data_IF_051570117709
#
_entry.id   IF_051570117709
#
_cell.length_a   1.000
_cell.length_b   1.000
_cell.length_c   1.000
_cell.angle_alpha   90.00
_cell.angle_beta   90.00
_cell.angle_gamma   90.00
#
_symmetry.space_group_name_H-M   'P 1'
#
loop_
_entity.id
_entity.type
_entity.pdbx_description
1 polymer ?
#
# COMPACT_ATOMS: atom_id res chain seq x y z
N UNK A 1 -8.40 20.52 -17.79
CA UNK A 1 -8.14 20.81 -16.36
C UNK A 1 -6.95 20.19 -15.60
N UNK A 2 -6.78 18.40 -16.24
CA UNK A 2 -5.51 17.84 -16.14
C UNK A 2 -4.95 17.43 -17.91
N UNK A 3 -4.01 17.35 -17.83
CA UNK A 3 -3.27 15.89 -19.03
C UNK A 3 -2.82 14.70 -18.23
N UNK A 4 -3.11 13.74 -18.36
CA UNK A 4 -2.77 12.31 -17.92
C UNK A 4 -1.37 12.00 -18.50
N UNK A 5 -0.70 11.32 -17.62
CA UNK A 5 0.84 11.32 -18.65
C UNK A 5 0.61 10.00 -19.22
N UNK A 6 1.30 9.86 -20.38
CA UNK A 6 1.75 8.87 -21.42
C UNK A 6 1.62 7.76 -21.13
N UNK A 7 1.28 6.60 -20.66
CA UNK A 7 1.56 5.41 -20.33
C UNK A 7 1.20 5.02 -18.88
N UNK A 8 0.38 5.80 -18.81
CA UNK A 8 -0.27 5.81 -17.40
C UNK A 8 -1.77 4.90 -17.68
N UNK A 9 -1.85 3.97 -16.50
CA UNK A 9 -2.72 3.41 -16.64
C UNK A 9 -2.51 1.98 -17.32
N UNK A 10 -1.34 1.49 -17.55
CA UNK A 10 -0.92 0.52 -18.65
C UNK A 10 -1.09 -1.07 -17.86
N UNK A 11 -0.68 -0.94 -16.49
CA UNK A 11 -0.78 -2.38 -15.53
C UNK A 11 -2.34 -1.89 -14.97
N UNK A 12 -3.35 -1.44 -15.19
CA UNK A 12 -4.37 -1.73 -14.42
C UNK A 12 -5.39 -2.75 -15.89
N UNK A 13 -6.42 -3.15 -15.09
CA UNK A 13 -7.47 -4.42 -15.93
C UNK A 13 -8.08 -3.92 -16.68
N UNK A 14 -9.00 -4.49 -17.29
CA UNK A 14 -9.56 -4.49 -18.44
C UNK A 14 -10.40 -2.83 -18.40
N UNK A 15 -10.33 -2.36 -19.47
CA UNK A 15 -11.08 -1.30 -19.95
C UNK A 15 -10.77 0.14 -18.50
N UNK A 16 -8.92 0.04 -18.80
CA UNK A 16 -7.99 1.14 -18.31
C UNK A 16 -8.29 2.20 -19.13
N UNK A 17 -7.90 1.73 -20.59
CA UNK A 17 -8.28 3.01 -21.17
C UNK A 17 -9.31 3.91 -21.46
N UNK A 18 -10.33 3.17 -21.07
CA UNK A 18 -11.99 4.20 -21.18
C UNK A 18 -11.99 5.42 -20.08
N UNK A 19 -11.46 4.52 -18.71
CA UNK A 19 -11.22 5.03 -17.37
C UNK A 19 -10.37 6.66 -17.48
N UNK A 20 -8.92 6.04 -18.10
CA UNK A 20 -7.73 6.89 -18.52
C UNK A 20 -8.15 8.40 -19.34
N UNK A 21 -8.89 8.29 -20.14
CA UNK A 21 -9.69 8.67 -21.40
C UNK A 21 -10.58 9.50 -20.25
N UNK A 22 -11.43 8.98 -19.12
CA UNK A 22 -12.34 10.31 -18.58
C UNK A 22 -11.76 10.89 -17.28
N UNK A 23 -10.84 10.82 -16.71
CA UNK A 23 -9.97 11.31 -16.00
C UNK A 23 -9.92 13.20 -16.13
N UNK A 24 -9.46 13.36 -17.25
CA UNK A 24 -10.35 15.12 -16.92
C UNK A 24 -11.47 16.04 -16.93
N UNK A 25 -12.94 14.67 -17.07
CA UNK A 25 -14.02 15.16 -16.63
C UNK A 25 -13.80 14.67 -15.34
N UNK A 26 -13.41 13.29 -14.83
CA UNK A 26 -13.56 13.17 -13.58
C UNK A 26 -13.34 14.26 -12.47
N UNK A 27 -11.92 14.75 -12.95
CA UNK A 27 -11.18 15.75 -12.28
C UNK A 27 -11.72 17.02 -12.14
N UNK A 28 -12.51 16.96 -13.33
CA UNK A 28 -13.12 18.37 -13.53
C UNK A 28 -14.39 18.96 -12.30
N UNK A 29 -15.40 17.23 -12.69
CA UNK A 29 -16.83 17.18 -11.93
C UNK A 29 -16.23 17.42 -10.14
N UNK A 30 -14.98 16.31 -9.97
CA UNK A 30 -14.85 16.44 -8.21
C UNK A 30 -14.35 18.01 -8.12
N UNK A 31 -13.61 18.51 -8.74
CA UNK A 31 -13.41 20.10 -8.23
C UNK A 31 -14.38 20.78 -8.57
N UNK A 32 -15.64 20.93 -9.43
CA UNK A 32 -16.46 21.31 -9.34
C UNK A 32 -17.61 21.31 -8.07
N UNK A 33 -17.50 20.10 -7.61
CA UNK A 33 -18.24 19.16 -6.43
C UNK A 33 -17.78 20.55 -4.94
N UNK A 34 -16.27 20.36 -4.87
CA UNK A 34 -15.87 20.45 -3.93
C UNK A 34 -15.76 22.40 -4.00
N UNK A 35 -15.63 22.55 -4.81
CA UNK A 35 -15.22 24.01 -5.44
C UNK A 35 -13.36 24.02 -4.83
N UNK A 36 -12.54 23.42 -5.73
CA UNK A 36 -11.01 23.05 -5.87
C UNK A 36 -10.87 23.97 -6.71
N UNK A 37 -9.91 24.55 -6.31
CA UNK A 37 -8.80 25.23 -7.35
C UNK A 37 -7.60 24.29 -7.63
N UNK A 38 -7.28 24.18 -8.56
CA UNK A 38 -6.29 23.48 -9.10
C UNK A 38 -4.65 24.39 -8.50
N UNK A 39 -3.79 23.82 -7.51
CA UNK A 39 -2.79 24.34 -6.81
C UNK A 39 -1.16 23.36 -7.01
N UNK A 40 -1.25 23.03 -8.34
CA UNK A 40 0.18 22.03 -8.33
C UNK A 40 0.18 21.56 -9.60
N UNK A 41 1.48 21.11 -10.13
CA UNK A 41 1.66 19.65 -11.22
C UNK A 41 0.60 18.75 -10.85
N UNK A 42 0.18 18.38 -11.83
CA UNK A 42 -0.66 16.41 -11.66
C UNK A 42 0.20 15.48 -11.09
N UNK A 43 0.38 15.13 -9.94
CA UNK A 43 0.82 13.72 -9.85
C UNK A 43 0.08 12.53 -10.01
N UNK A 44 1.06 11.39 -10.34
CA UNK A 44 0.22 9.73 -9.86
C UNK A 44 1.13 8.82 -9.15
N UNK A 45 0.45 7.76 -8.93
CA UNK A 45 1.15 6.84 -8.83
C UNK A 45 0.91 5.13 -9.63
N UNK A 46 0.52 4.13 -9.54
CA UNK A 46 0.44 2.83 -10.16
C UNK A 46 -1.17 3.03 -10.90
N UNK A 47 -1.76 3.68 -9.20
CA UNK A 47 -3.57 3.04 -9.97
C UNK A 47 -4.10 4.68 -9.45
N UNK A 48 -3.56 5.41 -9.23
CA UNK A 48 -4.30 6.89 -9.20
C UNK A 48 -3.85 8.22 -9.92
N UNK A 49 -4.25 9.01 -10.09
CA UNK A 49 -3.66 10.54 -9.83
C UNK A 49 -4.25 11.19 -9.04
N UNK A 50 -3.49 12.46 -8.72
CA UNK A 50 -3.39 13.21 -7.54
C UNK A 50 -3.12 14.66 -7.87
N UNK A 51 -4.45 15.27 -7.58
CA UNK A 51 -3.83 16.83 -8.02
C UNK A 51 -3.81 17.43 -6.72
N UNK A 52 -2.79 18.32 -6.40
CA UNK A 52 -2.91 19.31 -5.49
C UNK A 52 -3.78 20.68 -5.71
N UNK A 53 -4.36 20.99 -4.70
CA UNK A 53 -5.78 21.78 -4.96
C UNK A 53 -5.83 22.61 -3.66
N UNK A 54 -6.60 23.91 -3.99
CA UNK A 54 -6.85 24.95 -2.56
C UNK A 54 -8.18 24.42 -3.06
N UNK A 55 -8.71 24.71 -1.18
CA UNK A 55 -10.16 24.15 -1.04
C UNK A 55 -11.30 25.89 -1.25
N UNK A 56 -12.39 26.34 -1.30
CA UNK A 56 -13.15 27.40 -1.57
C UNK A 56 -12.71 28.39 -0.19
N UNK A 57 -12.00 27.92 1.41
CA UNK A 57 -11.58 28.66 2.11
C UNK A 57 -10.36 28.61 2.13
N UNK A 58 -9.23 28.59 0.99
CA UNK A 58 -7.91 29.12 0.66
C UNK A 58 -7.01 27.30 1.20
N UNK A 59 -7.66 26.89 1.96
CA UNK A 59 -6.87 25.39 2.72
C UNK A 59 -6.07 24.53 1.64
N UNK A 60 -5.14 24.24 1.97
CA UNK A 60 -4.81 23.34 1.03
C UNK A 60 -4.71 22.03 1.08
N UNK A 61 -5.41 21.41 0.04
CA UNK A 61 -6.15 19.69 -0.21
C UNK A 61 -5.36 18.77 -1.25
N UNK A 62 -5.39 17.68 -1.04
CA UNK A 62 -5.21 17.07 -2.57
C UNK A 62 -6.52 15.84 -2.88
N UNK A 63 -6.36 15.96 -4.11
CA UNK A 63 -7.72 15.64 -4.83
C UNK A 63 -7.16 14.18 -5.55
N UNK A 64 -7.51 13.08 -4.57
CA UNK A 64 -6.63 11.68 -5.81
C UNK A 64 -8.00 11.19 -6.41
N UNK A 65 -8.32 10.63 -7.58
CA UNK A 65 -8.77 10.04 -8.15
C UNK A 65 -8.07 8.63 -8.54
N UNK A 66 -8.70 7.36 -8.21
CA UNK A 66 -8.43 6.08 -8.37
C UNK A 66 -9.02 4.93 -8.60
N UNK A 67 -8.65 4.28 -9.65
CA UNK A 67 -8.83 2.98 -10.34
C UNK A 67 -9.48 2.28 -9.02
N UNK A 68 -11.17 2.02 -8.82
CA UNK A 68 -11.45 1.47 -8.20
C UNK A 68 -11.71 -0.25 -8.47
N UNK A 69 -11.34 -1.22 -7.69
CA UNK A 69 -10.82 -2.36 -7.67
C UNK A 69 -10.60 -2.90 -5.96
N UNK A 70 -10.85 -3.95 -5.99
CA UNK A 70 -10.89 -5.13 -5.10
C UNK A 70 -9.89 -4.42 -3.81
N UNK A 71 -8.80 -4.05 -4.16
CA UNK A 71 -7.50 -3.52 -3.14
C UNK A 71 -7.84 -1.72 -3.08
N UNK A 72 -8.23 -1.32 -3.58
CA UNK A 72 -8.71 0.40 -3.57
C UNK A 72 -9.95 0.69 -3.46
N UNK A 73 -11.00 -0.30 -3.15
CA UNK A 73 -12.50 0.06 -3.48
C UNK A 73 -12.93 0.73 -1.55
N UNK A 74 -12.00 -0.03 -0.79
CA UNK A 74 -11.95 0.18 0.70
C UNK A 74 -11.15 1.05 1.12
N UNK A 75 -10.06 1.74 0.17
CA UNK A 75 -9.25 3.09 0.93
C UNK A 75 -10.01 3.91 1.52
N UNK A 76 -11.55 4.24 1.21
CA UNK A 76 -11.95 5.07 1.81
C UNK A 76 -12.40 5.24 3.34
N UNK A 77 -12.84 4.08 3.51
CA UNK A 77 -13.30 3.36 4.78
C UNK A 77 -11.98 3.23 5.50
N UNK A 78 -10.79 2.65 5.11
CA UNK A 78 -9.74 2.69 5.79
C UNK A 78 -9.29 3.91 6.39
N UNK A 79 -9.03 4.84 5.43
CA UNK A 79 -9.00 6.25 6.07
C UNK A 79 -9.50 7.04 7.30
N UNK A 80 -11.16 6.55 6.98
CA UNK A 80 -11.74 7.15 8.17
C UNK A 80 -11.95 6.05 9.28
N UNK A 81 -11.29 4.97 9.55
CA UNK A 81 -10.97 4.21 11.01
C UNK A 81 -10.14 4.80 11.00
N UNK A 82 -8.79 5.11 10.72
CA UNK A 82 -7.56 5.81 11.04
C UNK A 82 -7.83 7.63 11.31
N UNK A 83 -8.88 7.92 11.10
CA UNK A 83 -9.21 9.31 11.80
C UNK A 83 -7.61 10.37 11.34
N UNK A 84 -7.18 9.88 10.61
CA UNK A 84 -5.88 10.60 10.98
C UNK A 84 -4.86 10.22 11.76
N UNK A 85 -5.22 9.48 12.65
CA UNK A 85 -4.22 9.28 13.48
C UNK A 85 -3.03 7.94 12.92
N UNK A 86 -1.52 9.00 12.39
CA UNK A 86 -0.18 8.15 11.74
C UNK A 86 -0.94 8.01 10.17
N UNK A 87 -1.88 8.75 9.94
CA UNK A 87 -2.49 8.03 8.29
C UNK A 87 -3.00 9.60 7.97
N UNK A 88 -2.95 9.48 7.09
CA UNK A 88 -3.87 11.12 5.66
C UNK A 88 -5.29 11.00 6.23
N UNK A 89 -5.50 12.22 7.02
CA UNK A 89 -7.09 12.46 6.74
C UNK A 89 -7.51 12.82 5.42
N UNK A 90 -8.69 12.02 5.21
CA UNK A 90 -9.71 11.95 4.68
C UNK A 90 -10.94 13.23 4.65
N UNK A 91 -10.77 14.03 3.65
CA UNK A 91 -11.47 15.38 4.65
C UNK A 91 -13.32 14.96 3.73
N UNK A 92 -13.35 14.62 2.44
CA UNK A 92 -14.59 14.12 1.64
C UNK A 92 -13.84 12.80 0.76
N UNK A 93 -15.26 12.15 0.31
CA UNK A 93 -15.15 11.46 -0.94
C UNK A 93 -16.49 11.57 -1.82
N UNK A 94 -16.14 10.82 -2.86
CA UNK A 94 -17.34 10.73 -3.33
C UNK A 94 -16.78 9.42 -4.60
N UNK A 95 -18.10 8.07 -3.86
CA UNK A 95 -18.04 7.27 -4.57
C UNK A 95 -18.36 6.53 -5.66
N UNK A 96 -19.23 7.24 -6.73
CA UNK A 96 -19.21 7.49 -8.30
C UNK A 96 -18.68 7.79 -8.62
N UNK A 97 -17.60 8.96 -8.48
CA UNK A 97 -16.59 9.61 -9.14
C UNK A 97 -15.13 8.64 -8.66
N UNK A 98 -15.28 7.89 -7.95
CA UNK A 98 -13.82 7.10 -7.70
C UNK A 98 -12.89 8.20 -6.76
N UNK A 99 -13.17 9.51 -6.28
CA UNK A 99 -12.60 10.45 -6.00
C UNK A 99 -12.28 10.63 -4.08
N UNK A 100 -11.15 11.24 -3.87
CA UNK A 100 -11.31 11.54 -2.60
C UNK A 100 -10.63 12.63 -2.21
N UNK A 101 -10.79 13.25 -1.29
CA UNK A 101 -10.40 15.10 -0.78
C UNK A 101 -9.55 14.60 0.61
N UNK A 102 -8.31 14.51 0.62
CA UNK A 102 -7.34 14.57 1.34
C UNK A 102 -6.37 15.59 2.09
N UNK A 103 -6.21 15.73 3.16
CA UNK A 103 -5.11 16.47 3.95
C UNK A 103 -4.08 16.50 2.76
N UNK A 104 -3.07 17.79 2.36
CA UNK A 104 -1.79 17.67 1.72
C UNK A 104 -0.75 17.65 2.40
N UNK A 105 0.10 16.58 2.23
CA UNK A 105 1.19 16.03 2.33
C UNK A 105 2.43 16.67 1.54
N UNK A 106 3.25 17.33 2.05
CA UNK A 106 4.53 17.35 1.46
C UNK A 106 5.23 16.06 0.82
N UNK A 107 4.78 15.85 -0.37
CA UNK A 107 5.18 14.79 -1.48
C UNK A 107 6.68 14.77 -1.58
N UNK A 108 7.01 16.06 -1.57
CA UNK A 108 9.02 15.80 -1.94
C UNK A 108 9.18 15.42 -1.31
N UNK A 109 8.97 15.08 0.45
CA UNK A 109 9.28 14.30 1.97
C UNK A 109 9.41 12.99 1.87
N UNK A 110 9.66 12.06 1.57
CA UNK A 110 9.35 10.73 1.79
C UNK A 110 10.21 10.70 2.60
N UNK A 111 9.57 9.36 3.40
CA UNK A 111 10.58 8.40 4.67
C UNK A 111 11.13 7.50 4.24
N UNK A 112 11.15 7.57 2.42
CA UNK A 112 12.31 6.36 1.82
C UNK A 112 13.38 7.04 1.48
N UNK A 113 13.66 8.55 1.90
CA UNK A 113 14.43 9.12 1.80
C UNK A 113 15.66 9.49 3.13
N UNK A 114 14.87 8.92 4.33
CA UNK A 114 15.23 9.05 5.53
C UNK A 114 16.26 7.63 5.57
N UNK A 115 17.05 7.86 6.78
CA UNK A 115 17.99 7.26 7.14
C UNK A 115 17.20 5.65 8.02
N UNK A 116 17.61 4.48 8.13
CA UNK A 116 17.01 3.57 7.47
C UNK A 116 16.35 3.27 9.17
N UNK A 117 17.19 3.37 9.99
CA UNK A 117 16.63 3.37 11.68
C UNK A 117 15.83 4.47 11.94
N UNK A 118 15.55 5.66 11.46
CA UNK A 118 14.42 6.62 11.21
C UNK A 118 13.35 5.78 10.83
N UNK A 119 12.96 5.40 9.54
CA UNK A 119 12.00 4.58 8.87
C UNK A 119 11.39 3.63 9.54
N UNK A 120 12.53 2.76 9.85
CA UNK A 120 12.10 1.43 10.91
C UNK A 120 11.18 2.16 11.82
N UNK A 121 11.69 2.80 12.49
CA UNK A 121 10.81 3.76 13.94
C UNK A 121 9.61 4.42 13.62
N UNK A 122 9.95 4.99 13.14
CA UNK A 122 8.50 5.46 12.19
C UNK A 122 7.50 4.84 11.80
N UNK A 123 7.62 3.57 11.24
CA UNK A 123 6.89 2.08 10.71
C UNK A 123 6.66 1.55 11.68
N UNK A 124 7.32 1.13 12.74
CA UNK A 124 7.16 0.36 14.02
C UNK A 124 6.06 1.54 14.71
N UNK A 125 6.12 2.91 14.97
CA UNK A 125 4.98 3.39 15.43
C UNK A 125 3.50 3.44 15.11
N UNK A 126 3.77 3.34 13.79
CA UNK A 126 2.57 3.47 12.61
C UNK A 126 1.49 1.79 13.36
N UNK A 127 2.36 0.40 13.48
CA UNK A 127 1.96 -0.30 13.66
C UNK A 127 1.65 -0.46 14.82
N UNK A 128 2.14 0.17 16.16
CA UNK A 128 1.96 -0.23 17.15
C UNK A 128 0.55 0.76 17.40
N UNK A 129 0.37 1.67 16.67
CA UNK A 129 -0.77 2.80 17.03
C UNK A 129 -2.09 2.10 16.35
N UNK A 130 -2.05 1.22 15.78
CA UNK A 130 -3.06 0.64 14.88
C UNK A 130 -3.56 -1.11 15.58
N UNK A 131 -2.88 -0.82 16.17
CA UNK A 131 -2.94 -2.86 16.10
C UNK A 131 -3.77 -3.35 16.71
N UNK A 132 -4.68 -2.80 17.50
CA UNK A 132 -6.30 -3.31 17.61
C UNK A 132 -7.17 -2.79 17.05
N UNK A 133 -7.11 -2.06 15.74
CA UNK A 133 -7.84 -1.63 15.18
C UNK A 133 -8.49 -2.57 14.57
N UNK A 134 -9.86 -2.85 14.79
CA UNK A 134 -10.63 -4.02 14.32
C UNK A 134 -11.35 -3.47 12.37
N UNK A 135 -11.03 -4.51 11.25
CA UNK A 135 -11.41 -4.36 10.20
C UNK A 135 -13.22 -4.37 10.85
N UNK A 136 -13.86 -3.80 9.73
CA UNK A 136 -15.43 -4.11 9.77
C UNK A 136 -15.22 -5.03 8.82
N UNK A 137 -16.57 -5.34 8.30
CA UNK A 137 -17.75 -6.79 7.60
C UNK A 137 -17.33 -6.51 6.17
N UNK A 138 -17.27 -5.09 5.67
CA UNK A 138 -17.09 -4.45 4.37
C UNK A 138 -15.83 -4.51 3.77
N UNK A 139 -14.71 -4.54 4.46
CA UNK A 139 -13.36 -4.78 4.69
C UNK A 139 -13.12 -6.45 3.88
N UNK A 140 -12.41 -6.26 3.03
CA UNK A 140 -12.65 -7.66 2.41
C UNK A 140 -11.03 -8.80 3.09
N UNK A 141 -11.59 -9.92 2.94
CA UNK A 141 -10.74 -10.96 4.18
C UNK A 141 -9.57 -11.42 3.03
N UNK A 142 -8.93 -12.24 3.89
CA UNK A 142 -7.74 -13.17 3.44
C UNK A 142 -8.47 -13.81 2.69
N UNK A 143 -8.35 -14.73 1.55
CA UNK A 143 -9.01 -15.72 0.68
C UNK A 143 -7.89 -17.28 0.65
N UNK A 144 -6.78 -16.46 1.16
CA UNK A 144 -5.62 -17.81 0.97
C UNK A 144 -5.37 -18.74 -0.09
N UNK A 145 -6.37 -18.10 -1.57
CA UNK A 145 -5.94 -19.03 -2.60
C UNK A 145 -4.39 -18.50 -4.10
N UNK A 146 -3.34 -19.14 -3.95
CA UNK A 146 -2.86 -19.21 -4.53
C UNK A 146 -2.74 -20.15 -5.96
N UNK A 147 -2.55 -19.50 -7.15
CA UNK A 147 -2.90 -19.94 -8.43
C UNK A 147 -1.28 -21.06 -8.59
N UNK A 148 -1.52 -21.94 -9.05
CA UNK A 148 -0.57 -22.82 -9.69
C UNK A 148 0.27 -22.10 -10.98
N UNK A 149 1.53 -21.69 -10.91
CA UNK A 149 2.49 -20.95 -12.07
C UNK A 149 4.26 -21.87 -12.11
N UNK A 150 4.33 -22.20 -13.78
CA UNK A 150 5.34 -23.29 -13.93
C UNK A 150 6.67 -22.50 -13.10
N UNK A 151 6.93 -21.83 -13.28
CA UNK A 151 8.11 -20.50 -12.76
C UNK A 151 8.19 -20.96 -10.74
N UNK A 152 7.17 -21.27 -10.60
CA UNK A 152 7.60 -21.40 -8.95
C UNK A 152 7.77 -22.88 -8.78
N UNK A 153 9.19 -22.65 -8.22
CA UNK A 153 9.01 -24.53 -7.48
C UNK A 153 7.93 -25.15 -6.68
N UNK A 154 7.67 -26.10 -7.14
CA UNK A 154 6.10 -26.71 -6.76
C UNK A 154 6.68 -27.18 -4.98
N UNK A 155 7.39 -27.46 -4.58
CA UNK A 155 7.77 -27.35 -3.20
C UNK A 155 7.65 -25.73 -2.47
N UNK A 156 8.20 -24.23 -2.82
CA UNK A 156 7.71 -23.66 -2.52
C UNK A 156 5.98 -23.17 -2.60
N UNK A 157 5.74 -23.65 -3.42
CA UNK A 157 3.74 -23.12 -3.14
C UNK A 157 3.50 -24.01 -2.36
N UNK A 158 3.49 -25.50 -2.63
CA UNK A 158 2.84 -26.12 -1.24
C UNK A 158 3.00 -25.82 -0.17
N UNK A 159 4.16 -25.28 0.04
CA UNK A 159 4.67 -24.78 1.78
C UNK A 159 4.02 -23.75 1.90
N UNK A 160 3.74 -22.04 0.95
CA UNK A 160 2.76 -21.62 0.81
C UNK A 160 1.62 -21.57 1.23
N UNK A 161 0.81 -22.31 0.79
CA UNK A 161 -0.55 -22.87 0.46
C UNK A 161 -0.69 -24.22 2.05
N UNK A 162 0.16 -24.40 2.57
CA UNK A 162 0.30 -24.86 4.19
C UNK A 162 0.42 -23.88 4.88
N UNK A 163 0.67 -22.98 4.70
CA UNK A 163 0.99 -21.43 5.65
C UNK A 163 -0.56 -20.66 5.82
N UNK A 164 -1.04 -20.65 4.33
CA UNK A 164 -2.55 -20.33 4.48
C UNK A 164 -3.57 -20.96 4.92
N UNK A 165 -3.39 -22.55 4.88
CA UNK A 165 -4.52 -23.57 5.19
C UNK A 165 -4.23 -23.81 6.98
N UNK A 166 -2.89 -23.23 7.55
CA UNK A 166 -2.56 -23.93 8.80
C UNK A 166 -2.59 -22.40 10.18
N UNK A 167 -2.85 -21.42 9.32
CA UNK A 167 -2.49 -20.27 10.08
C UNK A 167 -3.77 -19.22 9.97
N UNK A 168 -4.80 -19.25 10.92
CA UNK A 168 -6.22 -18.76 11.11
C UNK A 168 -6.23 -17.02 10.79
N UNK A 169 -6.17 -16.66 9.95
CA UNK A 169 -6.08 -14.92 9.73
C UNK A 169 -7.09 -14.52 11.27
N UNK A 170 -6.75 -13.17 11.66
CA UNK A 170 -7.08 -12.09 12.62
C UNK A 170 -8.09 -11.40 11.97
N UNK A 171 -8.52 -10.14 12.83
CA UNK A 171 -9.13 -9.23 12.13
C UNK A 171 -8.93 -8.34 12.00
N UNK A 172 -7.75 -7.75 12.13
CA UNK A 172 -7.36 -6.55 12.11
C UNK A 172 -7.23 -5.98 11.30
N UNK A 173 -7.60 -4.65 11.04
CA UNK A 173 -7.24 -4.02 10.17
C UNK A 173 -5.52 -3.66 9.65
N UNK A 174 -5.46 -4.28 8.27
CA UNK A 174 -4.37 -4.46 7.91
C UNK A 174 -4.10 -3.28 6.56
N UNK A 175 -2.87 -3.06 6.57
CA UNK A 175 -2.59 -2.10 5.13
C UNK A 175 -1.69 -2.76 4.71
N UNK A 176 -2.22 -3.29 3.70
CA UNK A 176 -0.88 -4.28 2.39
C UNK A 176 -0.24 -3.44 1.68
N UNK A 177 -0.12 -2.26 1.69
CA UNK A 177 0.33 -1.20 0.92
C UNK A 177 1.45 -0.09 1.56
N UNK A 178 1.86 -0.81 3.53
CA UNK A 178 2.39 0.51 3.83
C UNK A 178 4.53 0.10 3.85
N UNK A 179 4.32 1.31 2.67
CA UNK A 179 5.59 1.24 2.69
C UNK A 179 6.68 2.67 2.92
N UNK A 180 8.08 2.88 2.85
CA UNK A 180 8.16 3.96 3.07
C UNK A 180 8.12 5.54 1.77
N UNK A 181 7.50 4.82 0.45
CA UNK A 181 7.26 5.64 -0.27
C UNK A 181 6.03 6.50 0.03
N UNK A 182 5.31 5.63 0.78
CA UNK A 182 3.74 5.73 0.97
C UNK A 182 3.42 6.57 2.42
N UNK A 183 4.76 7.02 3.31
CA UNK A 183 4.89 7.83 4.10
C UNK A 183 5.51 9.27 4.27
N UNK A 184 4.57 9.94 3.90
CA UNK A 184 5.03 11.24 3.32
C UNK A 184 5.03 12.59 4.82
N UNK A 185 5.80 13.37 4.78
CA UNK A 185 5.83 15.00 5.63
C UNK A 185 4.72 15.53 5.38
N UNK A 186 3.91 15.69 7.28
CA UNK A 186 2.76 16.27 7.41
C UNK A 186 3.50 17.56 7.98
N UNK A 187 1.78 18.65 8.06
CA UNK A 187 2.22 19.57 9.08
C UNK A 187 1.39 19.35 10.56
N UNK A 188 1.16 18.35 10.50
CA UNK A 188 -0.10 17.76 12.38
C UNK A 188 1.04 16.83 12.32
N UNK A 189 1.56 15.80 11.64
CA UNK A 189 2.61 14.77 12.73
C UNK A 189 3.65 15.16 11.36
N UNK A 190 4.74 15.10 12.15
CA UNK A 190 6.36 14.51 10.89
C UNK A 190 6.17 13.99 9.69
N UNK A 191 5.66 12.39 9.73
CA UNK A 191 5.52 11.68 9.36
C UNK A 191 3.48 11.03 9.61
N UNK A 192 2.88 10.70 8.11
CA UNK A 192 1.67 10.40 7.86
C UNK A 192 1.64 9.25 6.36
N UNK A 193 1.11 8.15 6.78
CA UNK A 193 1.00 7.51 5.41
C UNK A 193 -0.47 7.83 5.01
N UNK A 194 -0.34 7.36 3.58
CA UNK A 194 -1.08 7.61 3.10
C UNK A 194 -1.58 6.03 1.93
N UNK A 195 -2.46 6.05 1.06
CA UNK A 195 -2.98 5.45 0.48
C UNK A 195 -2.58 3.85 0.96
N UNK A 196 -3.94 3.38 2.14
CA UNK A 196 -4.20 2.36 2.76
C UNK A 196 -4.56 1.68 1.38
N UNK A 197 -4.15 -0.06 1.62
CA UNK A 197 -4.95 -1.12 0.37
C UNK A 197 -5.55 -1.89 1.92
N UNK A 198 -6.45 -1.93 2.31
CA UNK A 198 -6.89 -2.53 3.49
C UNK A 198 -7.11 -3.79 3.60
N UNK A 199 -6.95 -4.77 4.14
CA UNK A 199 -7.47 -6.07 4.77
C UNK A 199 -7.94 -5.82 5.45
N UNK A 200 -8.89 -7.35 6.39
CA UNK A 200 -9.03 -8.12 7.61
C UNK A 200 -8.22 -8.83 7.60
N UNK A 201 -7.28 -9.37 8.55
CA UNK A 201 -6.32 -9.77 8.52
C UNK A 201 -5.48 -10.09 10.19
N UNK A 202 -4.11 -10.56 9.92
CA UNK A 202 -3.21 -10.58 11.00
C UNK A 202 -2.53 -9.28 10.44
N UNK A 203 -1.90 -8.34 11.43
CA UNK A 203 -1.01 -7.37 11.14
C UNK A 203 0.12 -7.31 10.17
N UNK A 204 0.97 -8.58 10.69
CA UNK A 204 2.20 -9.51 9.90
C UNK A 204 1.78 -9.51 8.42
N UNK A 205 0.50 -9.63 7.92
CA UNK A 205 0.48 -9.61 6.37
C UNK A 205 0.99 -8.34 5.61
N UNK A 206 1.18 -7.16 6.61
CA UNK A 206 1.42 -6.12 5.81
C UNK A 206 2.88 -5.66 5.72
N UNK A 207 3.93 -7.10 6.05
CA UNK A 207 5.38 -7.10 6.43
C UNK A 207 6.21 -6.92 5.41
N UNK A 208 5.29 -7.45 3.58
CA UNK A 208 7.04 -7.82 2.73
C UNK A 208 7.49 -6.25 2.16
N UNK A 209 5.91 -5.09 1.99
CA UNK A 209 6.35 -4.47 1.08
C UNK A 209 7.24 -3.15 2.13
N UNK A 210 7.49 -3.73 3.59
CA UNK A 210 8.98 -2.98 4.13
C UNK A 210 10.11 -3.79 4.02
N UNK A 211 10.21 -5.24 3.24
CA UNK A 211 11.14 -5.61 3.03
C UNK A 211 12.09 -5.31 1.41
N UNK A 212 11.12 -5.86 0.56
CA UNK A 212 11.40 -5.06 -0.68
C UNK A 212 11.30 -3.43 -1.04
N UNK A 213 10.72 -2.38 -0.49
CA UNK A 213 11.88 -0.95 -0.59
C UNK A 213 12.76 -1.19 -0.32
N UNK A 214 13.47 -0.53 -0.34
CA UNK A 214 15.33 -0.26 -0.44
C UNK A 214 15.98 -1.92 -0.52
N UNK A 215 15.68 -3.01 -1.00
CA UNK A 215 15.96 -3.88 -0.78
C UNK A 215 17.88 -3.79 -1.35
N UNK A 216 17.91 -2.94 -2.48
CA UNK A 216 19.05 -3.09 -2.80
C UNK A 216 20.14 -2.51 -1.67
N UNK A 217 19.51 -1.87 -0.23
CA UNK A 217 20.18 -1.73 0.43
C UNK A 217 20.81 -2.89 1.44
N UNK A 218 20.21 -3.78 1.21
CA UNK A 218 20.08 -4.97 2.29
C UNK A 218 21.46 -5.81 1.76
N UNK A 219 22.28 -5.94 2.81
CA UNK A 219 23.45 -6.79 2.87
C UNK A 219 23.01 -8.77 2.53
N UNK A 220 22.65 -9.13 1.76
CA UNK A 220 22.22 -10.39 1.57
C UNK A 220 21.23 -10.87 2.29
N UNK A 221 21.45 -12.12 2.81
CA UNK A 221 20.38 -13.22 3.94
C UNK A 221 20.60 -12.51 5.39
N UNK A 222 21.53 -11.82 5.50
CA UNK A 222 21.55 -10.90 6.75
C UNK A 222 21.13 -9.55 6.98
N UNK A 223 21.06 -8.87 5.80
CA UNK A 223 20.50 -8.04 6.26
C UNK A 223 19.82 -7.87 5.87
N UNK A 224 18.99 -8.48 5.17
CA UNK A 224 17.26 -9.05 5.63
C UNK A 224 16.50 -9.37 6.65
N UNK A 225 17.16 -10.17 7.42
CA UNK A 225 17.09 -10.71 8.72
C UNK A 225 16.93 -9.93 9.48
N UNK A 226 17.59 -9.13 9.78
CA UNK A 226 18.34 -7.90 10.60
C UNK A 226 17.29 -6.64 10.28
N UNK A 227 16.63 -6.28 9.11
CA UNK A 227 15.37 -5.58 9.02
C UNK A 227 14.22 -6.59 9.22
N UNK A 228 14.02 -7.67 9.31
CA UNK A 228 12.77 -8.43 9.43
C UNK A 228 12.83 -8.18 10.92
N UNK A 229 13.68 -8.57 11.77
CA UNK A 229 13.51 -8.50 13.28
C UNK A 229 13.39 -6.85 13.66
N UNK A 230 14.06 -5.76 13.06
CA UNK A 230 13.93 -5.07 13.72
C UNK A 230 12.39 -4.38 13.75
N UNK A 231 11.67 -4.64 12.05
CA UNK A 231 10.52 -4.64 12.11
C UNK A 231 9.90 -5.16 12.87
N UNK A 232 9.88 -6.44 13.39
CA UNK A 232 9.47 -6.99 14.13
C UNK A 232 9.40 -6.63 15.30
N UNK A 233 10.68 -6.23 15.88
CA UNK A 233 9.98 -5.03 16.71
C UNK A 233 9.85 -4.16 17.42
N UNK A 234 9.89 -3.15 16.55
CA UNK A 234 9.58 -1.72 16.14
C UNK A 234 8.01 -1.61 16.42
N UNK A 235 7.64 -2.68 15.41
CA UNK A 235 5.96 -2.71 15.27
C UNK A 235 4.98 -3.75 16.09
N UNK A 236 5.87 -4.18 17.12
CA UNK A 236 5.43 -5.33 18.15
C UNK A 236 4.85 -6.00 17.26
N UNK A 237 5.68 -6.84 16.01
CA UNK A 237 4.93 -8.31 15.72
C UNK A 237 4.84 -8.95 16.21
N UNK A 238 4.53 -10.68 16.04
CA UNK A 238 4.98 -11.80 16.76
C UNK A 238 5.28 -12.67 14.75
N UNK A 239 6.83 -12.64 15.69
CA UNK A 239 7.65 -12.94 14.66
C UNK A 239 7.51 -14.24 13.93
N UNK A 240 6.98 -15.16 14.20
CA UNK A 240 6.47 -16.10 13.68
C UNK A 240 5.86 -16.02 12.78
N UNK A 241 4.90 -15.55 12.92
CA UNK A 241 3.88 -14.80 12.11
C UNK A 241 4.10 -14.01 10.89
N UNK A 242 5.04 -12.95 11.58
CA UNK A 242 5.32 -12.17 10.05
C UNK A 242 6.25 -12.93 9.53
N UNK A 243 6.93 -14.26 9.22
CA UNK A 243 7.43 -14.88 8.96
C UNK A 243 6.91 -15.70 7.92
N UNK A 244 5.82 -16.58 8.39
CA UNK A 244 5.04 -17.21 7.70
C UNK A 244 4.26 -16.48 6.53
N UNK A 245 3.76 -15.13 6.60
CA UNK A 245 2.92 -14.03 5.88
C UNK A 245 3.79 -13.32 5.23
N UNK A 246 5.05 -12.75 5.48
CA UNK A 246 5.65 -12.50 4.51
C UNK A 246 6.01 -13.77 3.41
N UNK A 247 6.93 -14.84 4.03
CA UNK A 247 6.85 -16.24 2.99
C UNK A 247 5.62 -16.04 1.96
N UNK A 248 3.90 -16.65 2.26
CA UNK A 248 3.18 -16.72 1.60
C UNK A 248 3.29 -15.61 0.83
N UNK A 249 2.91 -14.18 0.97
CA UNK A 249 2.95 -13.19 0.14
C UNK A 249 4.27 -13.18 -0.84
N UNK A 250 5.72 -13.56 -0.39
CA UNK A 250 6.76 -13.44 -1.01
C UNK A 250 6.42 -14.45 -2.52
N UNK A 251 5.69 -15.58 -2.24
CA UNK A 251 5.07 -16.45 -3.20
C UNK A 251 3.97 -15.34 -4.28
N UNK A 252 3.09 -15.11 -3.76
CA UNK A 252 1.48 -14.49 -4.23
C UNK A 252 2.64 -13.05 -5.00
N UNK A 253 2.94 -12.70 -4.72
CA UNK A 253 3.90 -11.55 -4.86
C UNK A 253 4.82 -11.49 -6.41
N UNK A 254 5.69 -12.57 -6.32
CA UNK A 254 5.88 -13.26 -7.12
C UNK A 254 5.71 -13.92 -8.65
N UNK A 255 4.71 -14.27 -8.14
CA UNK A 255 3.49 -15.16 -9.51
C UNK A 255 2.82 -13.68 -10.25
N UNK A 256 2.16 -12.54 -9.35
CA UNK A 256 1.63 -11.77 -9.92
C UNK A 256 2.92 -11.17 -10.67
N UNK A 257 4.10 -10.59 -10.43
CA UNK A 257 5.29 -10.18 -10.83
C UNK A 257 5.38 -10.91 -11.58
N UNK A 258 5.31 -11.90 -12.40
CA UNK A 258 5.89 -12.44 -13.36
C UNK A 258 4.49 -12.39 -14.06
N UNK A 259 3.01 -12.41 -14.30
CA UNK A 259 1.79 -12.13 -14.70
C UNK A 259 1.59 -11.08 -15.31
N UNK A 260 2.41 -10.00 -14.95
CA UNK A 260 2.64 -8.20 -15.06
C UNK A 260 3.67 -8.06 -16.09
N UNK A 261 5.29 -9.21 -16.17
CA UNK A 261 6.41 -8.85 -16.65
C UNK A 261 7.12 -8.02 -15.68
N UNK A 262 7.38 -8.02 -14.23
CA UNK A 262 7.43 -7.30 -13.68
C UNK A 262 9.50 -7.92 -12.97
N UNK A 263 10.15 -8.24 -13.82
CA UNK A 263 10.50 -8.90 -13.76
C UNK A 263 11.91 -8.52 -12.38
N UNK A 264 12.20 -7.52 -11.86
CA UNK A 264 12.77 -7.21 -11.16
C UNK A 264 12.87 -7.28 -9.85
N UNK A 265 11.14 -7.29 -9.76
CA UNK A 265 10.32 -6.87 -7.99
C UNK A 265 9.94 -9.12 -8.63
N UNK A 266 9.93 -9.91 -9.07
CA UNK A 266 9.69 -11.02 -9.35
C UNK A 266 11.00 -11.89 -8.62
N UNK A 267 12.45 -11.13 -8.97
CA UNK A 267 13.39 -11.33 -8.23
C UNK A 267 13.37 -11.49 -7.24
N UNK A 268 13.31 -10.13 -6.72
CA UNK A 268 13.29 -9.79 -5.25
C UNK A 268 12.48 -10.59 -4.29
N UNK A 269 10.87 -10.75 -4.96
CA UNK A 269 9.63 -11.87 -4.21
C UNK A 269 10.94 -12.81 -4.44
N UNK A 270 11.17 -13.22 -5.38
CA UNK A 270 12.00 -15.05 -4.99
C UNK A 270 13.31 -15.12 -4.21
N UNK A 271 13.92 -13.50 -3.70
CA UNK A 271 14.88 -13.99 -3.03
C UNK A 271 14.35 -13.75 -0.99
N UNK A 272 13.37 -13.29 -1.07
CA UNK A 272 12.74 -13.10 -0.28
C UNK A 272 11.97 -14.19 0.18
N UNK A 273 11.30 -15.01 -0.83
CA UNK A 273 10.60 -16.37 -0.71
C UNK A 273 11.72 -17.69 -0.13
N UNK A 274 12.75 -17.43 -0.73
CA UNK A 274 13.79 -18.44 -0.50
C UNK A 274 14.47 -18.19 0.82
N UNK A 275 14.13 -16.87 1.87
CA UNK A 275 15.04 -16.03 2.86
C UNK A 275 13.97 -16.74 4.21
N UNK A 276 12.29 -16.56 3.30
CA UNK A 276 11.59 -16.78 5.34
C UNK A 276 10.71 -18.23 4.51
N UNK A 277 11.01 -18.94 3.77
CA UNK A 277 11.07 -20.60 3.27
C UNK A 277 11.64 -21.29 4.84
N UNK A 278 11.00 -21.66 5.57
CA UNK A 278 11.17 -22.99 6.38
C UNK A 278 12.02 -23.49 5.74
N UNK A 279 13.65 -24.29 6.08
CA UNK A 279 14.20 -25.14 5.86
C UNK A 279 14.11 -26.21 6.33
#
# INVERSE_FOLDING_TARGET
MITVPEGFGRVLGDRADEWVASLPKLATKACSRWRLTPDGPLLNGMCAIVLPVRQADGHPAALKITWVGSETENEPLALRLYDGEGAVRLLDHDEELGALLLERLDHTRSLNHEPIETAVDVIGSMLRRHRDLKAPDEIRRFEGELRDHPAIPRKLLDAARDVADNRPMGTTLVNEDLHYENVLHGDREPWLMIDPKPLSGDREYGMIPLLWNRFDELEGRRGLNDRFLALCDAGELDVAKARDWTFYRAIANWIWCLEEDLEDLAVICAEIAGWAART
#
